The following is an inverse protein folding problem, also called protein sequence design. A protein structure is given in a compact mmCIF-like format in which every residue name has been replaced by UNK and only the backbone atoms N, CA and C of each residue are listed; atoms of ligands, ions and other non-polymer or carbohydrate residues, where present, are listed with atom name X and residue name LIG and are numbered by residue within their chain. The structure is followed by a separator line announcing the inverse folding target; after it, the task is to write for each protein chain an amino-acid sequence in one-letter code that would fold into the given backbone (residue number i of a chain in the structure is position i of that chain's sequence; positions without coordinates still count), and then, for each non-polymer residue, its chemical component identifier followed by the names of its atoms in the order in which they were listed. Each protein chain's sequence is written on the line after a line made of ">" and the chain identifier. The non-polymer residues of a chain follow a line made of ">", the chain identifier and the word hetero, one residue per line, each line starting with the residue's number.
data_IF_676006848056
#
_entry.id   IF_676006848056
#
_cell.length_a   1.000
_cell.length_b   1.000
_cell.length_c   1.000
_cell.angle_alpha   90.00
_cell.angle_beta   90.00
_cell.angle_gamma   90.00
#
_symmetry.space_group_name_H-M   'P 1'
#
loop_
_entity.id
_entity.type
_entity.pdbx_description
1 polymer ?
#
# COMPACT_ATOMS: atom_id res chain seq x y z
N UNK A 1 7.30 -5.25 -19.02
CA UNK A 1 6.25 -4.93 -18.36
C UNK A 1 6.22 -3.51 -17.48
N UNK A 2 5.49 -2.59 -17.74
CA UNK A 2 5.69 -1.32 -17.43
C UNK A 2 5.65 -1.10 -15.45
N UNK A 3 6.07 0.22 -14.89
CA UNK A 3 6.51 0.30 -13.28
C UNK A 3 4.58 -0.24 -12.54
N UNK A 4 3.68 0.53 -13.41
CA UNK A 4 2.46 0.40 -13.12
C UNK A 4 1.63 -0.97 -13.16
N UNK A 5 1.53 -1.30 -14.39
CA UNK A 5 1.25 -2.69 -14.58
C UNK A 5 2.06 -3.49 -13.52
N UNK A 6 3.08 -3.26 -13.43
CA UNK A 6 3.83 -4.52 -12.30
C UNK A 6 3.06 -4.64 -11.08
N UNK A 7 3.03 -2.77 -10.75
CA UNK A 7 2.42 -2.50 -9.04
C UNK A 7 1.12 -2.95 -9.10
N UNK A 8 -0.15 -3.12 -10.26
CA UNK A 8 -1.68 -3.54 -10.40
C UNK A 8 -1.36 -5.15 -10.11
N UNK A 9 -0.76 -5.32 -10.98
CA UNK A 9 -0.77 -7.04 -10.52
C UNK A 9 0.18 -7.64 -9.14
N UNK A 10 0.51 -6.45 -8.95
CA UNK A 10 1.51 -7.01 -7.23
C UNK A 10 -0.23 -6.73 -6.46
N UNK A 11 -0.33 -5.85 -6.43
CA UNK A 11 -1.89 -5.70 -5.38
C UNK A 11 -2.91 -6.53 -5.44
N UNK A 12 -3.17 -7.32 -6.90
CA UNK A 12 -4.01 -8.07 -7.10
C UNK A 12 -3.88 -9.32 -6.30
N UNK A 13 -2.46 -9.57 -6.41
CA UNK A 13 -1.78 -11.04 -5.84
C UNK A 13 -1.89 -10.79 -4.58
N UNK A 14 -1.86 -9.65 -3.68
CA UNK A 14 -1.74 -9.75 -2.37
C UNK A 14 -2.92 -9.82 -2.19
N UNK A 15 -4.30 -9.50 -2.85
CA UNK A 15 -5.73 -8.93 -2.63
C UNK A 15 -6.30 -10.79 -2.38
N UNK A 16 -6.03 -11.63 -3.88
CA UNK A 16 -6.17 -12.84 -3.20
C UNK A 16 -5.72 -13.64 -2.28
N UNK A 17 -4.23 -13.39 -1.71
CA UNK A 17 -3.64 -13.84 -0.77
C UNK A 17 -4.35 -13.57 0.81
N UNK A 18 -4.50 -11.89 0.99
CA UNK A 18 -5.42 -11.91 1.91
C UNK A 18 -7.12 -12.21 2.45
N UNK A 19 -7.84 -12.17 1.42
CA UNK A 19 -9.01 -13.06 1.70
C UNK A 19 -9.04 -14.19 1.69
N UNK A 20 -8.09 -14.78 1.37
CA UNK A 20 -8.36 -16.74 1.69
C UNK A 20 -7.36 -17.06 2.98
N UNK A 21 -6.05 -16.16 3.16
CA UNK A 21 -5.57 -16.75 4.25
C UNK A 21 -5.29 -15.81 5.77
N UNK A 22 -6.00 -14.56 5.36
CA UNK A 22 -5.18 -13.67 6.34
C UNK A 22 -6.30 -12.62 7.34
N UNK A 23 -7.86 -13.40 7.40
CA UNK A 23 -8.69 -12.54 7.93
C UNK A 23 -8.66 -11.86 8.93
N UNK A 24 -7.70 -12.22 9.95
CA UNK A 24 -7.31 -11.62 11.07
C UNK A 24 -6.42 -10.51 11.04
N UNK A 25 -6.15 -9.93 9.87
CA UNK A 25 -5.07 -8.88 9.96
C UNK A 25 -6.16 -7.71 9.85
N UNK A 26 -4.99 -6.75 10.39
CA UNK A 26 -5.48 -5.25 10.81
C UNK A 26 -5.63 -4.31 9.12
N UNK A 27 -6.44 -3.90 9.16
CA UNK A 27 -6.55 -2.71 7.52
C UNK A 27 -6.51 -1.47 7.92
N UNK A 28 -5.62 -0.52 7.26
CA UNK A 28 -5.03 0.82 7.32
C UNK A 28 -4.96 1.29 6.01
N UNK A 29 -5.88 2.10 5.90
CA UNK A 29 -6.34 2.58 4.29
C UNK A 29 -4.86 4.18 4.86
N UNK A 30 -4.48 3.87 3.62
CA UNK A 30 -3.34 4.91 3.11
C UNK A 30 -3.54 6.15 1.99
N UNK A 31 -4.28 5.76 1.13
CA UNK A 31 -4.75 6.81 0.08
C UNK A 31 -5.52 6.19 -0.79
N UNK A 32 -6.55 7.19 -0.74
CA UNK A 32 -7.74 7.16 -2.58
C UNK A 32 -7.06 6.19 -3.21
N UNK A 33 -7.53 5.13 -3.87
CA UNK A 33 -6.60 4.65 -4.97
C UNK A 33 -6.72 4.73 -6.70
N UNK A 34 -7.56 5.63 -6.75
CA UNK A 34 -7.77 6.64 -7.69
C UNK A 34 -7.40 8.03 -7.74
N UNK A 35 -6.53 8.53 -6.85
CA UNK A 35 -5.46 9.51 -6.53
C UNK A 35 -4.29 9.34 -7.20
N UNK A 36 -3.87 7.78 -7.43
CA UNK A 36 -2.69 7.42 -7.81
C UNK A 36 -2.42 8.07 -9.91
N UNK A 37 -3.88 7.77 -10.14
CA UNK A 37 -3.73 8.41 -11.39
C UNK A 37 -3.29 10.32 -11.99
N UNK A 38 -3.41 10.60 -11.10
CA UNK A 38 -3.26 11.90 -11.11
C UNK A 38 -1.82 12.50 -10.76
N UNK A 39 -0.62 11.59 -10.42
CA UNK A 39 0.30 11.61 -9.32
C UNK A 39 1.39 11.60 -10.81
N UNK A 40 2.23 12.86 -10.91
CA UNK A 40 3.18 12.90 -12.03
C UNK A 40 4.64 12.09 -11.48
N UNK A 41 5.10 11.66 -10.21
CA UNK A 41 5.97 11.02 -10.18
C UNK A 41 5.73 9.32 -9.83
N UNK A 42 4.67 9.19 -10.35
CA UNK A 42 3.74 7.54 -10.23
C UNK A 42 5.03 6.64 -9.64
N UNK A 43 6.22 6.32 -10.25
CA UNK A 43 7.23 5.19 -10.25
C UNK A 43 7.83 5.47 -9.24
N UNK A 44 8.14 6.77 -8.34
CA UNK A 44 8.32 6.62 -6.82
C UNK A 44 7.85 6.49 -5.89
N UNK A 45 6.27 6.85 -6.22
CA UNK A 45 5.59 6.70 -5.41
C UNK A 45 5.23 5.25 -5.05
N UNK A 46 4.92 4.51 -6.32
CA UNK A 46 4.70 2.88 -6.07
C UNK A 46 6.19 2.17 -5.51
N UNK A 47 7.45 2.77 -5.80
CA UNK A 47 8.27 2.19 -5.09
C UNK A 47 8.29 2.03 -3.51
N UNK A 48 7.98 3.70 -3.10
CA UNK A 48 7.61 3.73 -1.62
C UNK A 48 6.36 3.15 -0.77
N UNK A 49 5.49 2.94 -1.78
CA UNK A 49 4.66 1.95 -1.24
C UNK A 49 4.60 0.16 -1.22
N UNK A 50 5.56 0.04 -2.18
CA UNK A 50 6.21 -1.52 -1.98
C UNK A 50 6.89 -1.60 -0.67
N UNK A 51 7.72 -0.52 -0.32
CA UNK A 51 8.75 -0.41 0.64
C UNK A 51 8.11 -0.47 1.97
N UNK A 52 6.81 0.01 2.08
CA UNK A 52 6.53 -0.08 3.51
C UNK A 52 6.03 -1.22 3.26
N UNK A 53 5.08 -2.16 2.20
CA UNK A 53 5.01 -4.23 2.52
C UNK A 53 6.16 -4.15 2.97
N UNK A 54 7.66 -4.39 2.44
CA UNK A 54 8.38 -4.90 3.31
C UNK A 54 8.91 -4.74 4.66
N UNK A 55 8.82 -2.89 5.26
CA UNK A 55 8.98 -2.83 6.42
C UNK A 55 8.19 -3.44 7.18
N UNK A 56 6.41 -3.55 7.08
CA UNK A 56 5.81 -3.86 8.34
C UNK A 56 5.30 -5.15 8.31
N UNK A 57 6.22 -5.95 7.30
CA UNK A 57 5.80 -7.54 7.00
C UNK A 57 4.10 -7.41 6.93
N UNK A 58 3.82 -6.54 5.44
CA UNK A 58 2.51 -5.92 5.08
C UNK A 58 2.30 -6.51 4.00
N UNK A 59 0.65 -6.41 3.76
CA UNK A 59 0.54 -6.18 2.55
C UNK A 59 -0.74 -5.34 1.79
N UNK A 60 -0.18 -4.64 0.93
CA UNK A 60 -1.01 -3.38 0.05
C UNK A 60 -1.83 -4.01 -1.12
N UNK A 61 -3.02 -3.73 -0.68
CA UNK A 61 -4.33 -4.53 -1.29
C UNK A 61 -4.90 -2.74 -1.34
N UNK A 62 -6.33 -3.38 -2.09
CA UNK A 62 -7.22 -2.45 -2.73
C UNK A 62 -8.53 -2.71 -1.61
N UNK A 63 -9.03 -2.23 -1.23
CA UNK A 63 -10.41 -2.36 0.02
C UNK A 63 -11.27 -0.88 -0.05
N UNK A 64 -12.31 -0.88 -0.72
CA UNK A 64 -13.47 0.25 -0.09
C UNK A 64 -12.96 1.13 -0.93
N UNK A 65 -12.39 1.08 -2.15
CA UNK A 65 -11.87 2.25 -2.98
C UNK A 65 -10.55 2.84 -2.04
N UNK A 66 -9.32 2.50 -1.49
CA UNK A 66 -8.58 2.75 -0.95
C UNK A 66 -7.35 1.84 -1.08
N UNK A 67 -6.45 2.44 -1.40
CA UNK A 67 -5.32 1.87 -1.40
C UNK A 67 -5.16 1.76 0.11
N UNK A 68 -4.88 0.53 0.69
CA UNK A 68 -4.53 0.03 2.03
C UNK A 68 -3.90 -0.83 2.45
N UNK A 69 -3.15 -0.79 3.83
CA UNK A 69 -2.38 -1.55 4.32
C UNK A 69 -3.27 -3.14 5.03
N UNK A 70 -2.86 -4.41 4.86
CA UNK A 70 -3.33 -5.36 5.32
C UNK A 70 -1.95 -5.61 6.15
N UNK A 71 -2.03 -6.23 7.70
CA UNK A 71 -0.67 -6.50 8.36
C UNK A 71 -1.76 -6.87 9.70
N UNK A 72 -0.71 -7.86 10.26
CA UNK A 72 -1.33 -8.19 11.90
C UNK A 72 -0.77 -7.57 12.79
N UNK A 73 -1.33 -7.72 13.87
CA UNK A 73 -1.66 -6.34 14.93
C UNK A 73 0.11 -6.50 15.38
N UNK A 74 0.62 -7.42 15.89
CA UNK A 74 2.04 -6.77 16.32
C UNK A 74 2.98 -6.84 15.52
N UNK A 75 2.58 -6.47 13.91
CA UNK A 75 3.58 -6.01 12.93
C UNK A 75 3.48 -4.23 13.27
N UNK A 76 2.31 -4.06 13.65
CA UNK A 76 1.78 -2.70 13.68
C UNK A 76 2.70 -1.98 14.78
N UNK A 77 3.60 -0.84 14.47
CA UNK A 77 4.34 0.14 14.85
C UNK A 77 3.80 1.56 14.13
N UNK A 78 2.82 2.11 15.41
CA UNK A 78 2.06 3.39 14.94
C UNK A 78 3.08 4.86 14.54
N UNK A 79 4.18 4.63 15.20
CA UNK A 79 4.70 5.83 15.27
C UNK A 79 5.37 6.00 14.28
N UNK A 80 6.21 4.76 13.42
CA UNK A 80 6.89 4.27 12.57
C UNK A 80 5.62 4.10 11.20
N UNK A 81 4.63 3.36 11.30
CA UNK A 81 3.76 3.37 10.23
C UNK A 81 3.38 4.91 9.72
N UNK A 82 2.92 5.66 10.60
CA UNK A 82 2.15 7.46 10.41
C UNK A 82 3.58 8.02 9.64
N UNK A 83 5.18 7.38 9.86
CA UNK A 83 5.94 8.53 9.48
C UNK A 83 5.92 8.21 8.06
N UNK A 84 6.09 6.78 7.56
CA UNK A 84 5.83 6.14 6.20
C UNK A 84 5.20 6.63 5.64
N UNK A 85 3.59 6.33 5.69
CA UNK A 85 2.63 7.02 5.44
C UNK A 85 2.46 8.71 4.70
N UNK A 86 3.12 9.23 5.79
CA UNK A 86 3.03 10.98 6.02
C UNK A 86 4.48 11.16 4.56
N UNK A 87 5.39 10.45 4.70
CA UNK A 87 6.31 10.92 3.85
C UNK A 87 5.90 10.37 2.22
N UNK A 88 4.92 9.12 2.01
CA UNK A 88 4.66 8.74 0.56
C UNK A 88 3.58 10.38 0.43
N UNK A 89 2.48 10.69 1.54
CA UNK A 89 1.78 11.36 1.03
C UNK A 89 2.60 12.72 0.38
N UNK A 90 3.94 13.18 1.34
CA UNK A 90 4.69 14.25 0.82
C UNK A 90 5.47 14.20 -0.62
N UNK A 91 5.73 13.27 -1.13
CA UNK A 91 6.10 12.94 -2.03
C UNK A 91 5.48 12.69 -3.35
N UNK A 92 4.02 12.76 -3.09
CA UNK A 92 3.09 12.99 -4.32
C UNK A 92 3.00 14.11 -4.71
N UNK A 93 3.32 14.03 -6.42
CA UNK A 93 3.09 15.25 -7.09
C UNK A 93 1.99 15.41 -7.99
N UNK A 94 1.52 16.35 -8.07
CA UNK A 94 0.13 16.26 -8.76
C UNK A 94 0.43 17.59 -9.78
#
# INVERSE_FOLDING_TARGET
>A
MGSVEFFLAYIEKNEKHIFQFCLDDLLYPIIPFYQLIYVLNIEDVIKALIRIDKQFDSRLIRVDGYLTIAMAEQNYQEAEFKRSVIHILKMMRF
#
